data_IF_451279283848
#
_entry.id   IF_451279283848
#
_cell.length_a   1.000
_cell.length_b   1.000
_cell.length_c   1.000
_cell.angle_alpha   90.00
_cell.angle_beta   90.00
_cell.angle_gamma   90.00
#
_symmetry.space_group_name_H-M   'P 1'
#
loop_
_entity.id
_entity.type
_entity.pdbx_description
1 polymer ?
#
# COMPACT_ATOMS: atom_id res chain seq x y z
N UNK A 1 -25.63 2.99 32.02
CA UNK A 1 -25.92 2.99 30.84
C UNK A 1 -24.25 3.65 30.26
N UNK A 2 -23.46 2.92 29.93
CA UNK A 2 -22.32 3.77 29.66
C UNK A 2 -21.21 2.87 28.82
N UNK A 3 -21.01 2.51 27.21
CA UNK A 3 -20.77 2.68 26.55
C UNK A 3 -19.38 2.78 26.18
N UNK A 4 -18.22 2.60 26.70
CA UNK A 4 -16.86 2.76 26.16
C UNK A 4 -16.57 2.78 24.90
N UNK A 5 -15.95 3.73 24.50
CA UNK A 5 -15.76 3.41 23.20
C UNK A 5 -14.15 3.53 22.77
N UNK A 6 -13.58 1.90 22.18
CA UNK A 6 -12.13 1.33 21.75
C UNK A 6 -11.29 2.58 22.11
N UNK A 7 -10.13 2.62 22.42
CA UNK A 7 -9.25 3.09 21.85
C UNK A 7 -8.19 2.79 21.12
N UNK A 8 -8.64 3.39 19.66
CA UNK A 8 -7.66 2.61 18.59
C UNK A 8 -6.13 3.00 18.83
N UNK A 9 -5.52 2.19 20.11
CA UNK A 9 -4.10 2.63 20.00
C UNK A 9 -2.79 2.43 19.01
N UNK A 10 -2.27 3.35 18.78
CA UNK A 10 -1.55 3.57 17.55
C UNK A 10 0.23 2.26 17.84
N UNK A 11 0.07 1.38 17.80
CA UNK A 11 1.06 0.34 17.89
C UNK A 11 1.79 0.55 16.72
N UNK A 12 2.88 0.52 17.25
CA UNK A 12 4.50 0.40 16.42
C UNK A 12 4.80 -1.27 16.01
N UNK A 13 4.79 -0.61 14.16
CA UNK A 13 5.21 -2.02 13.06
C UNK A 13 6.70 -1.83 14.22
N UNK A 14 7.05 -3.66 14.21
CA UNK A 14 8.54 -3.57 13.99
C UNK A 14 9.23 -3.49 12.71
N UNK A 15 10.57 -3.29 12.85
CA UNK A 15 11.19 -3.13 11.75
C UNK A 15 11.63 -4.53 11.16
N UNK A 16 11.25 -4.46 9.53
CA UNK A 16 11.18 -5.89 9.07
C UNK A 16 12.47 -5.86 8.31
N UNK A 17 13.78 -7.33 8.75
CA UNK A 17 14.62 -7.59 7.76
C UNK A 17 14.40 -8.52 7.01
N UNK A 18 14.41 -8.26 5.39
CA UNK A 18 14.28 -8.89 3.90
C UNK A 18 14.36 -10.45 4.20
N UNK A 19 14.23 -10.54 3.25
CA UNK A 19 14.14 -12.27 3.24
C UNK A 19 13.11 -13.79 3.97
N UNK A 20 12.71 -15.22 3.52
CA UNK A 20 11.42 -15.26 3.37
C UNK A 20 10.81 -15.71 4.85
N UNK A 21 9.45 -14.99 4.62
CA UNK A 21 8.69 -15.64 5.80
C UNK A 21 8.41 -16.83 5.39
N UNK A 22 8.79 -18.10 6.08
CA UNK A 22 9.02 -19.26 5.79
C UNK A 22 8.02 -20.13 5.74
N UNK A 23 6.55 -19.27 6.57
CA UNK A 23 5.58 -19.82 7.05
C UNK A 23 4.37 -19.26 6.93
N UNK A 24 4.35 -17.95 6.03
CA UNK A 24 3.52 -16.93 6.02
C UNK A 24 2.73 -17.57 4.52
N UNK A 25 1.17 -17.18 5.14
CA UNK A 25 0.11 -17.92 4.97
C UNK A 25 0.09 -16.80 3.85
N UNK A 26 -0.38 -17.11 2.13
CA UNK A 26 -0.45 -16.64 1.11
C UNK A 26 -1.88 -16.09 1.16
N UNK A 27 -2.23 -14.89 0.30
CA UNK A 27 -3.53 -14.18 0.61
C UNK A 27 -3.93 -14.00 -1.01
N UNK A 28 -4.53 -13.85 -1.68
CA UNK A 28 -5.30 -13.14 -3.10
C UNK A 28 -6.40 -12.11 -3.12
N UNK A 29 -6.40 -11.75 -3.56
CA UNK A 29 -7.77 -10.63 -3.95
C UNK A 29 -8.53 -11.00 -4.53
N UNK A 30 -9.69 -11.18 -4.13
CA UNK A 30 -10.53 -11.93 -5.05
C UNK A 30 -11.07 -10.94 -5.69
N UNK A 31 -11.25 -9.60 -5.73
CA UNK A 31 -11.68 -8.44 -6.41
C UNK A 31 -10.55 -7.12 -6.40
N UNK A 32 -10.97 -6.42 -7.68
CA UNK A 32 -10.12 -5.43 -7.43
C UNK A 32 -11.41 -3.69 -8.11
N UNK A 33 -10.98 -2.73 -7.79
CA UNK A 33 -11.07 -1.80 -7.79
C UNK A 33 -10.40 -0.89 -8.60
N UNK A 34 -8.92 -1.31 -9.67
CA UNK A 34 -8.12 -0.76 -9.44
C UNK A 34 -7.84 -0.66 -11.46
N UNK A 35 -7.71 0.91 -11.71
CA UNK A 35 -7.76 1.18 -13.05
C UNK A 35 -6.19 1.51 -13.33
N UNK A 36 -5.79 0.91 -14.36
CA UNK A 36 -4.39 1.44 -15.03
C UNK A 36 -4.52 3.11 -15.50
N UNK A 37 -5.57 3.75 -15.80
CA UNK A 37 -6.05 5.38 -16.37
C UNK A 37 -5.60 6.21 -15.51
N UNK A 38 -5.48 5.44 -13.95
CA UNK A 38 -4.90 6.24 -12.95
C UNK A 38 -3.46 6.06 -12.46
N UNK A 39 -2.48 5.48 -12.90
CA UNK A 39 -1.24 5.47 -13.36
C UNK A 39 -0.59 6.92 -13.78
N UNK A 40 0.31 7.28 -13.11
CA UNK A 40 0.83 8.73 -13.56
C UNK A 40 1.61 8.45 -14.60
N UNK A 41 1.67 9.41 -15.46
CA UNK A 41 2.01 9.52 -17.18
C UNK A 41 3.31 10.10 -16.90
N UNK A 42 3.89 11.04 -15.82
CA UNK A 42 5.27 11.09 -15.41
C UNK A 42 6.37 10.23 -14.79
N UNK A 43 6.27 9.19 -15.73
CA UNK A 43 7.17 8.17 -15.45
C UNK A 43 8.82 8.65 -15.53
N UNK A 44 9.36 9.23 -16.30
CA UNK A 44 10.79 10.23 -16.41
C UNK A 44 10.77 11.13 -15.63
N UNK A 45 12.34 11.26 -15.19
CA UNK A 45 13.06 12.08 -14.31
C UNK A 45 13.08 13.28 -15.38
N UNK A 46 12.33 14.50 -15.40
CA UNK A 46 12.21 15.84 -16.01
C UNK A 46 12.80 16.58 -14.99
N UNK A 47 14.57 17.52 -15.51
CA UNK A 47 14.78 17.75 -14.57
C UNK A 47 14.49 19.41 -15.19
N UNK A 48 14.05 20.20 -14.54
CA UNK A 48 13.64 21.88 -14.61
C UNK A 48 14.59 22.85 -15.03
N UNK A 49 14.77 23.98 -15.08
CA UNK A 49 15.92 25.09 -15.10
C UNK A 49 16.16 25.25 -13.47
N UNK A 50 15.58 25.18 -12.66
CA UNK A 50 15.76 25.79 -11.33
C UNK A 50 16.31 24.09 -10.66
N UNK A 51 16.88 23.07 -11.79
CA UNK A 51 17.26 21.74 -10.96
C UNK A 51 16.27 20.56 -10.56
N UNK A 52 15.02 21.57 -9.96
CA UNK A 52 13.87 20.48 -9.68
C UNK A 52 13.11 19.58 -9.98
N UNK A 53 12.92 18.68 -9.63
CA UNK A 53 12.34 17.68 -10.38
C UNK A 53 10.80 17.04 -9.37
N UNK A 54 10.03 16.51 -10.48
CA UNK A 54 8.78 15.63 -9.43
C UNK A 54 8.51 14.49 -10.62
N UNK A 55 8.91 13.34 -10.37
CA UNK A 55 8.39 12.16 -11.24
C UNK A 55 8.03 11.24 -10.76
N UNK A 56 7.25 9.65 -11.24
CA UNK A 56 7.29 8.48 -10.34
C UNK A 56 8.19 7.64 -11.42
N UNK A 57 8.71 6.45 -10.22
CA UNK A 57 9.06 5.16 -10.80
C UNK A 57 8.43 4.68 -10.45
N UNK A 58 8.07 3.35 -11.08
CA UNK A 58 6.96 1.98 -11.07
C UNK A 58 7.81 1.48 -10.11
N UNK A 59 7.87 1.11 -8.64
CA UNK A 59 8.33 -0.06 -8.07
C UNK A 59 8.26 -1.52 -9.01
N UNK A 60 9.43 -2.44 -8.95
CA UNK A 60 9.21 -3.71 -9.06
C UNK A 60 9.05 -5.04 -8.02
N UNK A 61 8.31 -6.03 -8.45
CA UNK A 61 7.78 -6.74 -8.20
C UNK A 61 9.14 -7.45 -7.04
N UNK A 62 10.46 -7.64 -7.19
CA UNK A 62 11.72 -8.17 -6.89
C UNK A 62 11.99 -7.05 -5.71
N UNK A 63 11.89 -6.16 -6.13
CA UNK A 63 12.48 -4.89 -4.82
C UNK A 63 11.58 -5.06 -3.46
N UNK A 64 12.65 -4.98 -2.47
CA UNK A 64 12.17 -4.66 -0.87
C UNK A 64 10.70 -4.26 -0.90
N UNK A 65 10.90 -2.79 -1.27
CA UNK A 65 9.59 -2.48 -0.77
C UNK A 65 8.16 -2.79 -1.33
N UNK A 66 8.20 -3.72 -2.41
CA UNK A 66 7.26 -4.12 -2.72
C UNK A 66 6.89 -5.57 -2.17
N UNK A 67 7.56 -6.15 -1.79
CA UNK A 67 7.85 -7.14 -0.72
C UNK A 67 7.29 -6.71 0.33
N UNK A 68 7.95 -6.17 1.06
CA UNK A 68 7.31 -5.11 2.44
C UNK A 68 6.02 -4.54 2.37
N UNK A 69 5.78 -4.52 1.34
CA UNK A 69 3.87 -3.97 1.19
C UNK A 69 2.76 -5.38 0.89
N UNK A 70 3.69 -5.96 0.51
CA UNK A 70 2.59 -7.31 0.21
C UNK A 70 2.14 -7.93 1.85
N UNK A 71 3.57 -8.39 2.26
CA UNK A 71 3.76 -8.51 3.86
C UNK A 71 2.94 -7.62 4.59
N UNK A 72 3.16 -6.87 4.78
CA UNK A 72 2.62 -5.53 5.84
C UNK A 72 1.18 -5.66 5.32
N UNK A 73 0.86 -5.64 4.39
CA UNK A 73 -0.73 -5.74 3.81
C UNK A 73 -1.66 -6.71 4.53
N UNK A 74 -1.07 -7.91 4.15
CA UNK A 74 -1.30 -9.51 4.16
C UNK A 74 -1.95 -9.71 5.93
N UNK A 75 -0.67 -9.44 6.86
CA UNK A 75 -0.46 -9.38 7.80
C UNK A 75 -1.66 -8.62 8.69
N UNK A 76 -1.96 -7.14 8.67
CA UNK A 76 -2.93 -6.63 9.11
C UNK A 76 -4.52 -6.93 8.44
N UNK A 77 -4.45 -7.17 7.01
CA UNK A 77 -5.43 -7.91 6.81
C UNK A 77 -6.31 -8.86 7.60
N UNK A 78 -5.24 -9.77 7.62
CA UNK A 78 -5.58 -11.57 8.57
C UNK A 78 -6.02 -10.88 10.26
N UNK A 79 -5.16 -9.97 10.46
CA UNK A 79 -5.58 -9.64 11.77
C UNK A 79 -6.88 -8.54 12.12
N UNK A 80 -7.17 -8.16 10.82
CA UNK A 80 -8.55 -7.26 10.97
C UNK A 80 -9.56 -8.45 10.35
N UNK A 81 -9.60 -9.74 10.12
CA UNK A 81 -10.21 -10.54 10.12
C UNK A 81 -10.56 -11.47 11.01
N UNK A 82 -10.04 -11.30 12.06
CA UNK A 82 -10.24 -12.49 13.65
C UNK A 82 -9.44 -13.38 13.33
N UNK A 83 -8.50 -13.72 11.94
CA UNK A 83 -7.35 -15.13 12.04
C UNK A 83 -6.33 -15.18 12.90
N UNK A 84 -6.10 -14.38 13.75
CA UNK A 84 -4.99 -14.03 14.60
C UNK A 84 -3.51 -14.48 14.07
N UNK A 85 -3.31 -14.36 12.86
CA UNK A 85 -2.14 -14.95 12.24
C UNK A 85 -1.43 -14.09 11.56
N UNK A 86 -0.82 -12.75 12.22
CA UNK A 86 -0.56 -11.93 12.20
C UNK A 86 0.81 -11.81 10.92
N UNK A 87 1.30 -13.62 10.50
CA UNK A 87 2.52 -13.64 9.19
C UNK A 87 1.54 -14.42 8.41
N UNK A 88 0.85 -13.01 7.53
CA UNK A 88 0.26 -13.57 6.26
C UNK A 88 0.91 -12.61 5.12
N UNK A 89 0.94 -12.72 3.82
CA UNK A 89 1.10 -11.78 2.71
C UNK A 89 0.83 -11.83 1.54
N UNK A 90 0.07 -11.35 0.99
CA UNK A 90 -0.62 -11.32 -0.69
C UNK A 90 0.34 -11.70 -1.31
N UNK A 91 -0.19 -12.65 -2.50
CA UNK A 91 0.65 -12.67 -3.73
C UNK A 91 0.99 -12.01 -4.85
N UNK A 92 0.18 -10.53 -4.76
CA UNK A 92 0.54 -9.72 -5.56
C UNK A 92 -0.93 -8.33 -5.06
N UNK A 93 -0.56 -7.61 -5.53
CA UNK A 93 -1.46 -6.14 -5.50
C UNK A 93 -2.64 -7.12 -6.17
N UNK A 94 -3.92 -5.99 -5.76
CA UNK A 94 -4.98 -5.76 -6.20
C UNK A 94 -5.17 -6.01 -8.52
N UNK A 95 -5.50 -6.50 -8.78
CA UNK A 95 -5.70 -5.94 -10.59
C UNK A 95 -5.67 -4.39 -10.58
N UNK A 96 -4.82 -3.97 -11.95
CA UNK A 96 -4.99 -2.26 -12.39
C UNK A 96 -4.41 -1.48 -10.92
N UNK A 97 -3.83 -2.21 -9.95
CA UNK A 97 -2.85 -1.76 -9.10
C UNK A 97 -1.27 -1.48 -9.23
N UNK A 98 -0.48 -0.53 -8.88
CA UNK A 98 1.04 -0.77 -8.87
C UNK A 98 1.39 0.46 -7.72
N UNK A 99 2.73 -0.42 -7.27
CA UNK A 99 3.76 0.77 -6.97
C UNK A 99 4.06 1.46 -7.16
N UNK A 100 4.62 2.65 -7.10
CA UNK A 100 5.42 3.54 -7.41
C UNK A 100 6.57 4.43 -6.34
N UNK A 101 7.26 4.97 -6.71
CA UNK A 101 8.57 5.64 -5.75
C UNK A 101 8.31 6.77 -6.69
N UNK A 102 7.85 7.93 -5.82
CA UNK A 102 7.28 9.38 -6.11
C UNK A 102 8.63 10.17 -5.80
N UNK A 103 9.68 10.78 -6.25
CA UNK A 103 11.00 10.90 -6.33
C UNK A 103 10.65 13.10 -6.53
N UNK A 104 10.65 13.77 -5.39
CA UNK A 104 10.48 14.83 -5.39
C UNK A 104 11.81 15.90 -5.15
N UNK A 105 12.33 16.88 -6.00
CA UNK A 105 13.30 18.12 -5.25
C UNK A 105 13.01 19.40 -5.73
N UNK A 106 13.09 19.88 -4.57
CA UNK A 106 12.84 21.17 -4.29
C UNK A 106 13.91 22.16 -4.51
N UNK A 107 14.81 21.58 -5.17
CA UNK A 107 16.27 22.56 -4.72
C UNK A 107 16.95 22.69 -2.87
N UNK A 108 16.34 22.49 -2.50
CA UNK A 108 16.61 22.19 -1.07
C UNK A 108 17.15 20.85 -0.89
N UNK A 109 15.99 19.53 -1.06
CA UNK A 109 16.36 18.26 -0.37
C UNK A 109 15.57 17.41 -1.60
N UNK A 110 16.04 16.56 -2.03
CA UNK A 110 15.32 15.24 -2.47
C UNK A 110 14.90 14.27 -1.68
N UNK A 111 13.23 14.36 -2.04
CA UNK A 111 12.59 12.84 -1.10
C UNK A 111 11.88 12.04 -1.76
N UNK A 112 11.74 11.00 -1.58
CA UNK A 112 11.12 9.56 -2.49
C UNK A 112 9.99 9.10 -0.99
N UNK A 113 9.14 8.97 -1.51
CA UNK A 113 7.80 8.34 -1.01
C UNK A 113 7.35 7.03 -1.88
N UNK A 114 7.30 5.82 -1.26
CA UNK A 114 6.29 4.82 -2.00
C UNK A 114 4.97 5.62 -1.63
N UNK A 115 4.04 5.16 -3.00
CA UNK A 115 2.97 5.23 -3.20
C UNK A 115 1.93 4.24 -4.16
N UNK A 116 1.14 3.75 -3.12
CA UNK A 116 0.07 2.54 -4.09
C UNK A 116 -0.64 3.95 -4.70
N UNK A 117 -1.15 3.58 -6.20
CA UNK A 117 -1.85 3.99 -6.98
C UNK A 117 -2.42 3.10 -8.26
N UNK A 118 -3.76 3.07 -8.51
CA UNK A 118 -4.82 2.11 -9.10
C UNK A 118 -5.84 2.07 -8.57
N UNK A 119 -6.52 3.12 -7.50
CA UNK A 119 -8.05 2.87 -7.12
C UNK A 119 -9.21 3.63 -7.85
N UNK A 120 -9.97 3.36 -8.86
CA UNK A 120 -10.68 4.42 -9.63
C UNK A 120 -11.29 4.81 -9.21
N UNK A 121 -11.09 5.33 -7.79
CA UNK A 121 -11.90 6.56 -7.17
C UNK A 121 -10.53 7.81 -7.39
N UNK A 122 -9.55 7.41 -7.75
CA UNK A 122 -8.36 8.54 -8.12
C UNK A 122 -7.64 8.44 -6.47
N UNK A 123 -7.47 7.63 -5.85
CA UNK A 123 -7.39 7.37 -4.51
C UNK A 123 -5.20 7.37 -4.56
N UNK A 124 -4.64 7.96 -3.35
CA UNK A 124 -3.32 7.44 -3.54
C UNK A 124 -3.04 6.69 -2.23
N UNK A 125 -3.43 5.57 -1.72
CA UNK A 125 -2.45 5.33 -0.59
C UNK A 125 -0.58 5.57 -0.45
N UNK A 126 -0.57 6.11 0.87
CA UNK A 126 1.30 6.90 0.70
C UNK A 126 1.42 5.82 2.09
N UNK A 127 0.60 5.85 2.22
CA UNK A 127 1.49 4.22 3.61
C UNK A 127 0.37 2.58 3.51
N UNK A 128 1.00 1.78 4.08
CA UNK A 128 0.15 0.47 4.27
C UNK A 128 -1.05 1.19 5.06
N UNK A 129 -0.72 1.68 6.03
CA UNK A 129 -2.06 1.97 7.09
C UNK A 129 -3.40 2.26 6.48
N UNK A 130 -2.66 3.46 4.93
CA UNK A 130 -4.34 3.94 4.60
C UNK A 130 -5.02 2.87 3.65
N UNK A 131 -4.22 2.33 3.14
CA UNK A 131 -4.63 0.96 1.88
C UNK A 131 -5.32 0.10 2.69
N UNK A 132 -5.37 -0.52 4.43
CA UNK A 132 -5.49 -1.50 5.32
C UNK A 132 -6.76 -1.98 4.87
N UNK A 133 -8.02 -0.69 5.09
CA UNK A 133 -9.08 -0.60 5.09
C UNK A 133 -9.66 -1.23 3.83
N UNK A 134 -8.95 -0.34 2.81
CA UNK A 134 -9.29 -0.59 1.40
C UNK A 134 -8.95 -2.27 1.04
N UNK A 135 -8.01 -2.67 1.34
CA UNK A 135 -7.27 -4.10 0.93
C UNK A 135 -8.20 -4.95 1.51
N UNK A 136 -8.84 -4.90 3.03
CA UNK A 136 -9.69 -5.40 3.68
C UNK A 136 -11.13 -5.74 2.66
N UNK A 137 -11.33 -4.47 2.32
CA UNK A 137 -12.48 -4.51 1.34
C UNK A 137 -12.15 -5.53 0.42
N UNK A 138 -11.78 -5.15 -0.44
CA UNK A 138 -11.01 -6.11 -1.52
C UNK A 138 -11.16 -7.32 -1.41
N UNK A 139 -10.60 -7.76 -0.12
CA UNK A 139 -10.26 -9.06 0.31
C UNK A 139 -11.58 -9.87 0.36
N UNK A 140 -12.61 -8.75 0.81
CA UNK A 140 -14.33 -9.14 1.32
C UNK A 140 -15.05 -8.96 0.35
N UNK A 141 -14.47 -9.05 -1.28
CA UNK A 141 -15.20 -8.83 -2.06
C UNK A 141 -16.08 -7.80 -2.17
N UNK A 142 -15.50 -6.27 -2.12
CA UNK A 142 -16.45 -5.26 -2.06
C UNK A 142 -17.39 -5.46 -1.16
N UNK A 143 -17.86 -6.14 -0.12
CA UNK A 143 -18.70 -6.52 0.42
C UNK A 143 -18.96 -4.89 1.46
N UNK A 144 -20.05 -4.38 1.39
CA UNK A 144 -20.65 -3.05 2.06
C UNK A 144 -19.51 -1.95 1.58
N UNK A 145 -19.41 -0.85 2.28
CA UNK A 145 -18.74 0.26 1.95
C UNK A 145 -17.53 0.41 2.23
N UNK A 146 -16.89 0.90 1.33
CA UNK A 146 -15.21 1.18 1.71
C UNK A 146 -15.22 2.22 3.27
N UNK A 147 -14.39 2.49 3.99
CA UNK A 147 -14.08 3.05 5.02
C UNK A 147 -12.42 3.67 4.81
N UNK A 148 -11.98 3.59 3.71
CA UNK A 148 -11.08 4.11 3.38
C UNK A 148 -10.27 5.33 3.51
N UNK A 149 -9.58 6.67 3.57
CA UNK A 149 -9.75 7.45 4.02
C UNK A 149 -8.68 8.46 3.44
#
# INVERSE_FOLDING_TARGET
>A
MGRQQPKLSLFKIPNIRLFPFADARVLTFPTSDGAVSQWPLQTGKVVSKTGCFDFYRKVKPTEPAFVSWLHKSGSSVAELSGDGNVNATFSDLPAGYALFERMTFNGARARRHIVLIGSETGYHFRSVPEFVLHAFWLYHSRVGSCSCR
#
